data_IF_367362600909
#
_entry.id   IF_367362600909
#
_cell.length_a   1.000
_cell.length_b   1.000
_cell.length_c   1.000
_cell.angle_alpha   90.00
_cell.angle_beta   90.00
_cell.angle_gamma   90.00
#
_symmetry.space_group_name_H-M   'P 1'
#
loop_
_entity.id
_entity.type
_entity.pdbx_description
1 polymer ?
#
# COMPACT_ATOMS: atom_id res chain seq x y z
N UNK A 1 34.18 6.81 4.43
CA UNK A 1 33.20 7.30 4.47
C UNK A 1 32.67 6.35 5.00
N UNK A 2 32.44 5.58 6.09
CA UNK A 2 32.20 4.84 7.52
C UNK A 2 31.90 4.83 8.51
N UNK A 3 30.43 5.62 8.89
CA UNK A 3 29.95 5.41 10.31
C UNK A 3 29.18 6.23 10.25
N UNK A 4 27.48 5.05 9.25
CA UNK A 4 26.88 5.68 9.45
C UNK A 4 25.55 4.59 9.51
N UNK A 5 26.36 3.50 10.49
CA UNK A 5 25.71 2.26 10.98
C UNK A 5 25.43 2.33 12.45
N UNK A 6 24.33 2.67 13.47
CA UNK A 6 24.68 3.11 14.75
C UNK A 6 22.92 3.27 15.20
N UNK A 7 22.12 2.48 14.68
CA UNK A 7 20.93 3.13 15.60
C UNK A 7 19.95 1.17 14.65
N UNK A 8 20.29 0.95 14.12
CA UNK A 8 18.96 -0.38 13.19
C UNK A 8 19.19 -1.46 14.13
N UNK A 9 17.97 -1.65 14.96
CA UNK A 9 17.42 -2.77 15.70
C UNK A 9 17.65 -3.74 14.63
N UNK A 10 18.92 -4.87 14.87
CA UNK A 10 18.96 -5.73 13.77
C UNK A 10 17.93 -6.51 13.95
N UNK A 11 16.41 -6.60 13.14
CA UNK A 11 15.61 -7.45 13.21
C UNK A 11 15.16 -8.80 12.73
N UNK A 12 16.53 -8.77 11.73
CA UNK A 12 17.04 -10.15 11.08
C UNK A 12 16.99 -11.18 12.70
N UNK A 13 17.99 -10.55 13.47
CA UNK A 13 18.76 -11.25 14.83
C UNK A 13 17.90 -11.12 15.40
N UNK A 14 16.79 -10.33 15.91
CA UNK A 14 15.63 -10.37 17.07
C UNK A 14 14.78 -11.14 16.41
N UNK A 15 14.52 -11.67 15.03
CA UNK A 15 13.29 -12.34 14.82
C UNK A 15 13.54 -13.76 14.76
N UNK A 16 15.02 -14.20 14.45
CA UNK A 16 15.71 -15.34 14.93
C UNK A 16 15.25 -15.47 16.44
N UNK A 17 15.71 -14.51 17.36
CA UNK A 17 16.07 -14.66 18.83
C UNK A 17 14.32 -15.20 19.43
N UNK A 18 13.54 -14.14 18.86
CA UNK A 18 12.30 -15.10 18.57
C UNK A 18 11.50 -16.39 18.24
N UNK A 19 11.95 -16.75 18.09
CA UNK A 19 12.41 -18.34 16.66
C UNK A 19 12.10 -19.05 18.25
N UNK A 20 13.06 -18.63 19.32
CA UNK A 20 13.91 -19.61 20.33
C UNK A 20 12.89 -19.65 21.87
N UNK A 21 11.91 -18.65 21.29
CA UNK A 21 10.64 -17.90 23.01
C UNK A 21 9.96 -19.47 23.24
N UNK A 22 10.58 -20.36 23.97
CA UNK A 22 9.80 -21.40 24.86
C UNK A 22 8.96 -20.64 25.79
N UNK A 23 7.37 -21.17 25.87
CA UNK A 23 6.21 -20.49 26.66
C UNK A 23 5.67 -20.89 27.34
N UNK A 24 4.53 -20.57 28.32
CA UNK A 24 4.12 -21.57 29.23
C UNK A 24 3.22 -22.30 28.41
N UNK A 25 2.75 -22.05 27.18
CA UNK A 25 1.45 -23.04 25.99
C UNK A 25 2.27 -22.73 25.18
N UNK A 26 1.61 -23.29 24.21
CA UNK A 26 1.78 -23.43 22.49
C UNK A 26 1.23 -22.12 22.08
N UNK A 27 -0.05 -21.69 22.64
CA UNK A 27 -0.44 -20.73 22.43
C UNK A 27 -0.14 -19.18 22.42
N UNK A 28 0.48 -19.04 24.00
CA UNK A 28 1.27 -18.18 24.51
C UNK A 28 2.75 -17.96 23.26
N UNK A 29 3.36 -18.86 22.72
CA UNK A 29 4.65 -18.52 22.03
C UNK A 29 4.15 -18.20 20.38
N UNK A 30 2.86 -18.96 20.05
CA UNK A 30 2.83 -18.58 18.79
C UNK A 30 1.74 -16.84 19.20
N UNK A 31 1.32 -16.28 20.41
CA UNK A 31 0.49 -14.71 20.35
C UNK A 31 2.34 -14.34 20.34
N UNK A 32 2.99 -14.72 20.86
CA UNK A 32 4.65 -13.70 21.08
C UNK A 32 5.01 -14.24 19.66
N UNK A 33 5.01 -15.10 18.74
CA UNK A 33 5.25 -14.88 17.42
C UNK A 33 5.35 -14.11 16.33
N UNK A 34 3.46 -13.80 16.31
CA UNK A 34 2.28 -12.79 16.16
C UNK A 34 2.95 -11.12 16.59
N UNK A 35 3.45 -11.17 17.68
CA UNK A 35 3.56 -9.76 18.23
C UNK A 35 5.02 -9.56 17.74
N UNK A 36 6.15 -10.27 17.64
CA UNK A 36 7.17 -9.88 16.97
C UNK A 36 7.09 -9.45 15.67
N UNK A 37 6.15 -10.63 14.52
CA UNK A 37 6.40 -10.49 13.10
C UNK A 37 5.14 -8.97 13.09
N UNK A 38 4.80 -8.68 14.28
CA UNK A 38 3.57 -7.29 13.52
C UNK A 38 4.50 -6.11 14.03
N UNK A 39 5.74 -6.31 15.33
CA UNK A 39 6.24 -5.37 15.43
C UNK A 39 7.22 -5.17 14.05
N UNK A 40 7.62 -6.14 13.69
CA UNK A 40 9.04 -6.24 12.55
C UNK A 40 8.64 -4.78 11.51
N UNK A 41 9.16 -4.76 10.69
CA UNK A 41 8.91 -4.13 9.38
C UNK A 41 8.71 -5.36 8.34
N UNK A 42 7.74 -4.64 7.43
CA UNK A 42 7.52 -5.34 6.41
C UNK A 42 8.46 -6.15 5.47
N UNK A 43 9.02 -5.14 4.80
CA UNK A 43 10.37 -5.81 3.95
C UNK A 43 11.63 -6.88 4.97
N UNK A 44 11.98 -6.55 6.32
CA UNK A 44 12.89 -7.45 7.08
C UNK A 44 12.34 -8.60 7.47
N UNK A 45 11.23 -8.70 7.32
CA UNK A 45 10.35 -10.17 7.82
C UNK A 45 10.04 -10.73 6.61
N UNK A 46 9.77 -10.28 5.57
CA UNK A 46 10.19 -10.87 3.99
C UNK A 46 11.55 -11.46 3.75
N UNK A 47 12.13 -10.61 3.87
CA UNK A 47 13.88 -11.30 4.17
C UNK A 47 13.93 -12.29 5.35
N UNK A 48 13.34 -12.02 6.63
CA UNK A 48 14.01 -13.03 6.87
C UNK A 48 13.03 -14.62 6.36
N UNK A 49 11.68 -14.36 6.40
CA UNK A 49 10.87 -15.60 5.32
C UNK A 49 11.52 -16.54 4.02
N UNK A 50 12.55 -15.21 3.84
CA UNK A 50 13.25 -15.82 2.57
C UNK A 50 14.04 -16.31 2.88
N UNK A 51 14.80 -16.69 3.91
CA UNK A 51 16.00 -16.93 4.49
C UNK A 51 16.10 -18.05 4.66
N UNK A 52 16.97 -19.54 4.45
CA UNK A 52 16.42 -20.62 4.85
C UNK A 52 16.32 -21.29 6.22
N UNK A 53 15.51 -21.95 6.35
CA UNK A 53 14.81 -22.23 7.60
C UNK A 53 15.78 -23.63 8.44
N UNK A 54 15.88 -23.02 9.79
CA UNK A 54 16.49 -23.72 10.70
C UNK A 54 15.47 -24.40 11.49
N UNK A 55 16.27 -26.31 11.98
CA UNK A 55 15.76 -26.95 12.18
C UNK A 55 14.65 -26.96 12.97
N UNK A 56 14.29 -25.91 13.98
CA UNK A 56 13.55 -25.90 15.11
C UNK A 56 12.65 -24.22 14.44
N UNK A 57 12.64 -23.70 13.17
CA UNK A 57 11.71 -22.73 13.70
C UNK A 57 10.72 -22.72 12.27
N UNK A 58 9.90 -23.73 11.76
CA UNK A 58 9.02 -24.30 11.00
C UNK A 58 7.87 -23.54 11.23
N UNK A 59 7.29 -24.20 12.84
CA UNK A 59 6.39 -23.52 13.43
C UNK A 59 6.17 -21.79 13.67
N UNK A 60 7.17 -21.64 13.92
CA UNK A 60 7.34 -19.67 14.16
C UNK A 60 7.36 -19.59 12.82
N UNK A 61 8.15 -19.53 11.91
CA UNK A 61 7.95 -18.97 10.86
C UNK A 61 6.29 -19.36 9.95
N UNK A 62 6.00 -20.31 9.79
CA UNK A 62 5.02 -20.56 9.98
C UNK A 62 3.51 -19.17 10.23
N UNK A 63 3.64 -18.96 11.57
CA UNK A 63 3.09 -18.49 12.35
C UNK A 63 3.12 -16.86 11.96
N UNK A 64 4.55 -16.58 11.55
CA UNK A 64 5.18 -15.66 11.22
C UNK A 64 4.65 -14.63 9.56
N UNK A 65 4.72 -15.75 8.47
CA UNK A 65 4.21 -15.78 7.35
C UNK A 65 2.80 -15.74 7.48
N UNK A 66 1.85 -15.85 8.51
CA UNK A 66 0.46 -15.86 8.18
C UNK A 66 0.36 -13.79 8.44
N UNK A 67 1.03 -14.00 9.09
CA UNK A 67 1.23 -12.45 9.80
C UNK A 67 1.41 -11.52 8.44
N UNK A 68 3.00 -11.97 7.94
CA UNK A 68 3.22 -11.28 6.60
C UNK A 68 2.44 -11.19 5.46
N UNK A 69 1.09 -12.46 5.42
CA UNK A 69 0.39 -12.23 4.28
C UNK A 69 -0.95 -11.46 4.43
N UNK A 70 -1.54 -11.41 6.11
CA UNK A 70 -2.17 -10.32 6.22
C UNK A 70 -1.45 -8.92 6.43
N UNK A 71 -0.19 -8.61 6.58
CA UNK A 71 -0.17 -7.13 6.10
C UNK A 71 0.19 -6.97 5.03
N UNK A 72 0.58 -8.06 3.90
CA UNK A 72 1.08 -7.39 2.71
C UNK A 72 -0.20 -7.31 1.82
N UNK A 73 -1.35 -8.34 2.21
CA UNK A 73 -2.10 -7.74 1.70
C UNK A 73 -3.17 -6.68 1.45
N UNK A 74 -3.50 -6.16 2.76
CA UNK A 74 -3.71 -4.91 3.79
C UNK A 74 -3.23 -3.87 2.84
N UNK A 75 -1.21 -3.96 2.70
CA UNK A 75 -1.00 -2.80 1.95
C UNK A 75 -1.04 -2.50 0.64
N UNK A 76 -1.27 -4.11 -0.22
CA UNK A 76 -1.99 -3.67 -1.53
C UNK A 76 -3.76 -3.19 -1.85
N UNK A 77 -4.30 -3.32 -1.01
CA UNK A 77 -5.35 -2.92 -1.01
C UNK A 77 -5.51 -1.05 -0.83
N UNK A 78 -4.65 -0.79 0.09
CA UNK A 78 -4.40 0.52 0.55
C UNK A 78 -3.73 1.17 -1.10
N UNK A 79 -2.83 0.68 -1.57
CA UNK A 79 -2.28 1.15 -2.37
C UNK A 79 -3.56 1.25 -3.85
N UNK A 80 -4.26 0.05 -4.10
CA UNK A 80 -5.15 -0.20 -4.93
C UNK A 80 -6.40 1.25 -4.84
N UNK A 81 -6.70 1.15 -3.46
CA UNK A 81 -7.67 2.02 -3.07
C UNK A 81 -6.99 3.62 -3.62
N UNK A 82 -6.23 4.34 -3.43
CA UNK A 82 -4.84 5.11 -3.73
C UNK A 82 -5.58 5.34 -5.22
N UNK A 83 -4.47 4.44 -5.89
CA UNK A 83 -4.75 4.61 -7.51
C UNK A 83 -5.96 4.86 -7.73
N UNK A 84 -7.02 3.71 -7.54
CA UNK A 84 -8.39 3.85 -7.87
C UNK A 84 -8.90 5.59 -7.61
N UNK A 85 -8.44 6.10 -6.66
CA UNK A 85 -8.61 7.76 -5.87
C UNK A 85 -8.06 8.54 -6.86
N UNK A 86 -6.95 8.27 -7.77
CA UNK A 86 -6.45 9.05 -8.70
C UNK A 86 -7.06 8.93 -10.24
N UNK A 87 -7.32 7.89 -10.20
CA UNK A 87 -8.24 7.62 -11.38
C UNK A 87 -9.75 7.89 -11.58
N UNK A 88 -10.20 8.03 -10.16
CA UNK A 88 -11.72 8.27 -10.24
C UNK A 88 -11.54 9.98 -10.45
N UNK A 89 -10.59 10.72 -9.85
CA UNK A 89 -10.57 12.30 -10.25
C UNK A 89 -10.02 12.38 -11.83
N UNK A 90 -8.99 11.93 -12.12
CA UNK A 90 -9.04 11.81 -13.91
C UNK A 90 -9.73 11.86 -14.37
N UNK A 91 -10.89 10.87 -14.12
CA UNK A 91 -12.43 10.89 -14.79
C UNK A 91 -13.30 11.53 -14.56
N UNK A 92 -13.07 12.51 -13.16
CA UNK A 92 -14.33 13.32 -12.99
C UNK A 92 -13.57 15.03 -14.07
N UNK A 93 -12.28 15.22 -13.96
CA UNK A 93 -11.64 16.37 -14.82
C UNK A 93 -12.18 16.26 -16.28
N UNK A 94 -12.34 14.98 -16.84
CA UNK A 94 -12.23 14.78 -17.96
C UNK A 94 -13.68 14.87 -18.73
N UNK A 95 -14.51 14.99 -17.27
CA UNK A 95 -16.00 14.54 -17.79
C UNK A 95 -16.11 16.46 -17.75
N UNK A 96 -15.59 17.32 -17.11
CA UNK A 96 -15.99 18.59 -16.50
C UNK A 96 -15.45 19.38 -18.23
N UNK A 97 -14.29 18.66 -18.45
CA UNK A 97 -13.72 19.47 -19.58
C UNK A 97 -14.30 19.41 -21.03
N UNK A 98 -14.78 18.40 -21.17
CA UNK A 98 -16.14 17.58 -22.08
C UNK A 98 -17.06 18.52 -22.10
N UNK A 99 -17.60 19.09 -21.18
CA UNK A 99 -19.27 19.49 -21.39
C UNK A 99 -18.47 21.06 -21.52
N UNK A 100 -17.42 21.42 -20.28
CA UNK A 100 -17.09 22.77 -21.21
C UNK A 100 -16.97 23.30 -22.09
N UNK A 101 -16.27 22.35 -22.90
CA UNK A 101 -15.70 22.49 -24.32
C UNK A 101 -17.22 22.37 -25.00
N UNK A 102 -17.92 21.15 -25.07
CA UNK A 102 -19.54 21.60 -26.00
C UNK A 102 -19.93 22.84 -25.57
N UNK A 103 -20.32 23.35 -24.48
CA UNK A 103 -21.03 24.36 -23.92
C UNK A 103 -20.54 25.83 -24.87
N UNK A 104 -19.32 26.05 -24.91
CA UNK A 104 -18.44 27.01 -25.61
C UNK A 104 -19.00 27.28 -26.72
N UNK A 105 -18.52 25.88 -27.38
CA UNK A 105 -18.87 25.71 -28.75
C UNK A 105 -20.24 26.10 -29.52
N UNK A 106 -21.29 25.58 -28.77
CA UNK A 106 -22.80 26.17 -28.64
C UNK A 106 -22.45 27.33 -28.72
N UNK A 107 -22.30 27.96 -27.29
CA UNK A 107 -22.48 29.15 -27.17
C UNK A 107 -21.52 30.14 -28.25
N UNK A 108 -20.95 29.96 -28.65
CA UNK A 108 -20.22 30.90 -30.13
C UNK A 108 -21.27 30.34 -31.60
N UNK A 109 -21.77 29.37 -31.62
CA UNK A 109 -22.34 29.14 -32.60
C UNK A 109 -23.67 30.00 -32.67
N UNK A 110 -24.46 29.60 -31.55
CA UNK A 110 -25.87 30.35 -31.15
C UNK A 110 -25.26 32.26 -31.26
N UNK A 111 -24.23 32.40 -30.65
CA UNK A 111 -23.65 33.95 -30.65
C UNK A 111 -23.47 34.26 -32.22
N UNK A 112 -23.14 33.93 -32.65
CA UNK A 112 -22.60 33.85 -33.98
C UNK A 112 -24.46 34.19 -35.05
N UNK A 113 -24.92 33.26 -34.88
CA UNK A 113 -26.02 33.17 -35.94
C UNK A 113 -27.21 34.16 -35.44
N UNK A 114 -27.24 34.76 -33.67
CA UNK A 114 -28.09 35.69 -33.66
C UNK A 114 -27.16 37.14 -33.93
N UNK A 115 -26.07 37.26 -33.97
CA UNK A 115 -25.11 38.64 -34.34
C UNK A 115 -25.25 38.73 -35.24
N UNK A 116 -25.13 37.53 -36.42
CA UNK A 116 -25.45 37.81 -38.00
C UNK A 116 -26.72 38.74 -38.42
N UNK A 117 -27.77 37.83 -37.31
CA UNK A 117 -29.35 38.33 -37.81
C UNK A 117 -29.27 39.21 -37.59
N UNK A 118 -28.68 40.18 -36.01
CA UNK A 118 -29.06 41.53 -35.65
C UNK A 118 -28.14 42.52 -36.38
N UNK A 119 -27.05 42.18 -37.07
CA UNK A 119 -26.46 43.49 -37.81
C UNK A 119 -27.00 43.25 -39.20
N UNK A 120 -27.93 42.28 -39.77
CA UNK A 120 -28.44 42.47 -41.03
C UNK A 120 -29.83 42.90 -41.07
N UNK A 121 -30.02 43.59 -39.87
CA UNK A 121 -31.62 44.32 -39.69
C UNK A 121 -30.99 45.44 -39.57
#
# INVERSE_FOLDING_TARGET
MSDAKNCEVQWYEHLMLACVYEGNSIQDEHEHFRQEAAAAPLDELELFLSSPEGRHEANARAVMAQVYEARASKRKEEKAKEEARLQWWRGLVQQISAQLIGALTIGIIVGFISGVWFCAL
#
